data_IF_035224558681
#
_entry.id   IF_035224558681
#
_cell.length_a   1.000
_cell.length_b   1.000
_cell.length_c   1.000
_cell.angle_alpha   90.00
_cell.angle_beta   90.00
_cell.angle_gamma   90.00
#
_symmetry.space_group_name_H-M   'P 1'
#
loop_
_entity.id
_entity.type
_entity.pdbx_description
1 polymer ?
#
# COMPACT_ATOMS: atom_id res chain seq x y z
N UNK A 1 1.18 -25.83 18.90
CA UNK A 1 1.28 -24.31 18.97
C UNK A 1 1.04 -23.72 17.70
N UNK A 2 1.00 -24.39 16.13
CA UNK A 2 1.09 -24.11 15.15
C UNK A 2 -0.62 -23.75 14.67
N UNK A 3 -1.50 -24.23 15.72
CA UNK A 3 -2.43 -23.96 15.08
C UNK A 3 -3.11 -22.49 15.87
N UNK A 4 -2.78 -22.40 16.93
CA UNK A 4 -2.69 -21.01 17.71
C UNK A 4 -2.55 -19.81 16.66
N UNK A 5 -1.43 -20.28 16.13
CA UNK A 5 -0.80 -19.27 15.63
C UNK A 5 -1.40 -18.98 14.08
N UNK A 6 -1.83 -20.26 13.55
CA UNK A 6 -3.01 -19.81 12.42
C UNK A 6 -4.10 -19.50 12.67
N UNK A 7 -4.85 -19.74 13.27
CA UNK A 7 -5.96 -19.21 13.65
C UNK A 7 -5.89 -17.53 14.20
N UNK A 8 -4.95 -17.24 14.54
CA UNK A 8 -4.61 -15.92 14.95
C UNK A 8 -4.38 -15.33 13.96
N UNK A 9 -3.44 -15.64 12.72
CA UNK A 9 -3.43 -14.83 11.61
C UNK A 9 -4.40 -15.17 10.87
N UNK A 10 -5.33 -15.85 10.58
CA UNK A 10 -6.52 -15.70 10.04
C UNK A 10 -7.47 -14.68 10.32
N UNK A 11 -7.86 -14.73 11.63
CA UNK A 11 -8.46 -13.34 12.29
C UNK A 11 -7.90 -12.32 11.94
N UNK A 12 -6.53 -11.91 11.85
CA UNK A 12 -5.85 -11.07 11.29
C UNK A 12 -6.25 -10.76 9.77
N UNK A 13 -6.18 -11.48 9.51
CA UNK A 13 -6.68 -11.24 7.54
C UNK A 13 -8.08 -10.91 7.34
N UNK A 14 -8.66 -11.59 8.02
CA UNK A 14 -10.25 -11.30 8.47
C UNK A 14 -10.48 -9.75 8.38
N UNK A 15 -9.65 -9.63 9.60
CA UNK A 15 -10.12 -8.09 9.92
C UNK A 15 -10.22 -6.85 9.28
N UNK A 16 -8.63 -7.48 8.10
CA UNK A 16 -7.33 -6.71 7.85
C UNK A 16 -8.74 -6.58 6.33
N UNK A 17 -9.19 -7.66 5.94
CA UNK A 17 -9.75 -7.30 4.47
C UNK A 17 -10.50 -6.57 4.87
N UNK A 18 -11.35 -6.80 5.68
CA UNK A 18 -12.82 -5.61 6.39
C UNK A 18 -12.10 -4.50 6.28
N UNK A 19 -11.21 -3.99 6.77
CA UNK A 19 -10.63 -2.51 7.04
C UNK A 19 -10.27 -2.05 5.43
N UNK A 20 -9.84 -3.13 4.72
CA UNK A 20 -9.74 -2.59 2.93
C UNK A 20 -10.80 -2.19 2.55
N UNK A 21 -11.94 -3.63 2.70
CA UNK A 21 -13.14 -3.01 2.31
C UNK A 21 -13.70 -1.51 2.21
N UNK A 22 -13.62 -1.12 4.05
CA UNK A 22 -13.64 0.30 4.15
C UNK A 22 -13.29 1.48 3.55
N UNK A 23 -11.95 1.28 3.55
CA UNK A 23 -11.05 2.33 2.64
C UNK A 23 -11.81 2.23 1.37
N UNK A 24 -11.70 1.14 0.07
CA UNK A 24 -12.46 1.17 -0.57
C UNK A 24 -13.70 1.54 -0.91
N UNK A 25 -14.61 1.71 0.23
CA UNK A 25 -15.86 2.51 0.53
C UNK A 25 -15.53 4.14 0.62
N UNK A 26 -14.68 4.58 1.58
CA UNK A 26 -14.21 5.76 1.72
C UNK A 26 -13.72 6.28 0.07
N UNK A 27 -12.83 5.32 -0.67
CA UNK A 27 -12.47 6.02 -2.19
C UNK A 27 -13.66 6.43 -2.52
N UNK A 28 -14.79 5.50 -2.95
CA UNK A 28 -16.31 5.78 -3.15
C UNK A 28 -16.42 6.60 -3.38
N UNK A 29 -16.96 6.97 -1.78
CA UNK A 29 -17.97 7.96 -1.11
C UNK A 29 -16.65 9.33 -1.25
N UNK A 30 -15.66 9.20 -1.22
CA UNK A 30 -14.76 10.24 -1.71
C UNK A 30 -14.80 11.47 -3.55
N UNK A 31 -14.74 9.87 -3.50
CA UNK A 31 -15.68 10.35 -5.75
C UNK A 31 -16.50 11.40 -5.79
N UNK A 32 -17.45 10.97 -4.87
CA UNK A 32 -18.61 11.10 -5.22
C UNK A 32 -19.22 12.21 -4.48
N UNK A 33 -18.47 12.45 -2.76
CA UNK A 33 -18.82 13.97 -1.93
C UNK A 33 -17.46 14.68 -2.15
N UNK A 34 -16.75 14.81 -2.78
CA UNK A 34 -15.40 15.65 -2.57
C UNK A 34 -14.46 15.26 -1.85
N UNK A 35 -14.25 14.35 -1.03
CA UNK A 35 -13.36 13.13 0.25
C UNK A 35 -13.26 14.07 1.18
N UNK A 36 -14.94 13.74 1.88
CA UNK A 36 -15.17 13.95 3.02
C UNK A 36 -14.90 13.63 3.91
N UNK A 37 -14.01 12.23 3.99
CA UNK A 37 -13.31 11.60 5.05
C UNK A 37 -11.61 11.30 4.70
N UNK A 38 -11.37 12.49 3.99
CA UNK A 38 -9.57 12.63 3.30
C UNK A 38 -9.17 11.57 3.31
N UNK A 39 -10.03 9.85 2.79
CA UNK A 39 -9.42 9.42 2.51
C UNK A 39 -8.40 8.97 1.18
N UNK A 40 -8.60 9.88 0.24
CA UNK A 40 -8.53 10.16 -1.66
C UNK A 40 -6.67 10.57 -0.96
N UNK A 41 -6.73 11.99 -0.02
CA UNK A 41 -5.76 12.66 0.36
C UNK A 41 -5.22 11.70 0.93
N UNK A 42 -5.26 10.78 1.68
CA UNK A 42 -4.18 10.23 2.82
C UNK A 42 -4.27 9.01 1.75
N UNK A 43 -4.15 8.47 1.02
CA UNK A 43 -3.88 7.31 0.25
C UNK A 43 -2.72 8.16 -0.86
N UNK A 44 -3.21 9.09 -1.26
CA UNK A 44 -2.33 10.11 -2.37
C UNK A 44 -0.73 10.23 -1.47
N UNK A 45 -0.82 10.63 0.03
CA UNK A 45 -0.07 10.82 0.84
C UNK A 45 0.74 9.34 0.99
N UNK A 46 0.31 8.59 1.13
CA UNK A 46 1.34 7.41 1.69
C UNK A 46 1.65 6.72 0.20
N UNK A 47 1.31 7.20 -0.74
CA UNK A 47 1.71 7.49 -2.11
C UNK A 47 2.84 7.88 -2.50
N UNK A 48 2.88 9.35 -2.25
CA UNK A 48 3.60 10.50 -2.22
C UNK A 48 5.28 10.02 -0.98
N UNK A 49 5.15 9.29 -0.26
CA UNK A 49 5.91 8.97 0.26
C UNK A 49 6.85 7.94 0.07
N UNK A 50 5.73 7.26 -0.85
CA UNK A 50 6.57 5.87 -1.44
C UNK A 50 6.93 6.28 -2.74
N UNK A 51 6.55 7.50 -3.31
CA UNK A 51 7.55 8.13 -4.42
C UNK A 51 8.32 8.43 -4.23
N UNK A 52 8.71 9.69 -2.86
CA UNK A 52 9.94 9.85 -2.94
C UNK A 52 11.14 8.96 -2.76
N UNK A 53 10.84 8.16 -2.01
CA UNK A 53 12.03 7.43 -1.26
C UNK A 53 12.10 5.81 -2.49
N UNK A 54 10.57 6.11 -3.04
CA UNK A 54 11.13 4.57 -4.08
C UNK A 54 11.34 4.65 -5.58
N UNK A 55 11.40 6.58 -5.59
CA UNK A 55 12.44 6.90 -6.73
C UNK A 55 13.90 6.78 -6.35
N UNK A 56 14.39 6.54 -5.10
CA UNK A 56 15.71 6.27 -5.16
C UNK A 56 15.64 4.65 -5.38
N UNK A 57 14.54 4.13 -4.65
CA UNK A 57 14.62 2.87 -4.88
C UNK A 57 14.92 1.79 -6.64
N UNK A 58 14.07 2.86 -7.42
CA UNK A 58 14.08 2.74 -8.68
C UNK A 58 15.31 3.45 -9.48
N UNK A 59 16.01 4.28 -9.04
CA UNK A 59 17.63 4.80 -9.41
C UNK A 59 18.48 4.03 -9.06
N UNK A 60 18.55 3.78 -8.06
CA UNK A 60 19.08 2.14 -7.41
C UNK A 60 19.28 1.01 -8.47
N UNK A 61 18.16 0.36 -8.71
CA UNK A 61 18.11 -0.27 -9.55
C UNK A 61 18.27 -0.10 -11.14
N UNK A 62 18.02 0.87 -11.68
CA UNK A 62 18.60 1.35 -12.77
C UNK A 62 19.92 1.38 -13.08
N UNK A 63 20.90 2.21 -11.64
CA UNK A 63 22.14 2.24 -11.76
C UNK A 63 22.65 0.77 -11.40
N UNK A 64 22.11 -0.14 -10.54
CA UNK A 64 22.47 -1.57 -10.25
C UNK A 64 22.31 -2.77 -12.58
N UNK A 65 21.82 -1.79 -13.07
CA UNK A 65 21.45 -2.43 -14.21
C UNK A 65 22.31 -1.66 -15.20
N UNK A 66 22.70 -0.35 -15.26
CA UNK A 66 23.63 0.14 -15.88
C UNK A 66 25.41 -0.45 -15.39
N UNK A 67 25.51 -0.97 -14.48
CA UNK A 67 26.52 -1.89 -13.39
C UNK A 67 26.67 -2.90 -13.97
N UNK A 68 25.89 -3.43 -14.42
CA UNK A 68 25.45 -5.07 -14.57
C UNK A 68 26.44 -5.15 -16.04
N UNK A 69 27.62 -5.70 -16.73
CA UNK A 69 28.32 -6.04 -17.76
C UNK A 69 26.90 -6.63 -18.66
N UNK A 70 26.86 -5.86 -19.55
CA UNK A 70 26.74 -6.23 -21.09
C UNK A 70 27.48 -7.03 -21.41
N UNK A 71 27.20 -8.84 -21.07
CA UNK A 71 27.57 -9.53 -21.87
C UNK A 71 26.92 -9.64 -22.97
#
# INVERSE_FOLDING_TARGET
MNDAIAKLTGWITELTDFLISLVVLGIIVGILFNDPFGVIAGVGNLFSQIGDNGLAGLLVLYLVYMMYPNK
#
